data_IF_370160291064
#
_entry.id   IF_370160291064
#
_cell.length_a   1.000
_cell.length_b   1.000
_cell.length_c   1.000
_cell.angle_alpha   90.00
_cell.angle_beta   90.00
_cell.angle_gamma   90.00
#
_symmetry.space_group_name_H-M   'P 1'
#
loop_
_entity.id
_entity.type
_entity.pdbx_description
1 polymer ?
#
# COMPACT_ATOMS: atom_id res chain seq x y z
N UNK A 1 27.60 1.55 14.22
CA UNK A 1 26.95 1.34 15.81
C UNK A 1 25.98 1.83 16.15
N UNK A 2 26.09 3.33 16.11
CA UNK A 2 24.83 4.51 16.30
C UNK A 2 23.41 3.73 16.06
N UNK A 3 23.62 3.45 14.84
CA UNK A 3 21.58 3.04 14.67
C UNK A 3 21.44 1.97 15.11
N UNK A 4 22.24 0.76 15.54
CA UNK A 4 21.93 -0.43 16.33
C UNK A 4 21.74 -0.06 18.12
N UNK A 5 22.39 0.94 18.45
CA UNK A 5 22.08 1.41 20.08
C UNK A 5 20.51 2.05 20.00
N UNK A 6 20.56 2.74 18.97
CA UNK A 6 18.74 3.46 18.57
C UNK A 6 17.68 2.55 18.25
N UNK A 7 18.08 1.57 17.78
CA UNK A 7 17.25 0.47 17.33
C UNK A 7 16.94 -0.24 18.67
N UNK A 8 18.17 -0.85 19.08
CA UNK A 8 17.77 -1.38 20.75
C UNK A 8 17.10 -0.28 21.77
N UNK A 9 17.18 1.01 21.23
CA UNK A 9 16.33 1.99 22.76
C UNK A 9 14.81 2.07 22.16
N UNK A 10 14.43 1.54 20.73
CA UNK A 10 13.31 1.35 20.21
C UNK A 10 12.47 0.11 20.35
N UNK A 11 13.66 -0.80 20.54
CA UNK A 11 12.93 -1.72 20.66
C UNK A 11 12.22 -1.87 22.12
N UNK A 12 13.57 -1.44 23.06
CA UNK A 12 13.08 -1.74 25.09
C UNK A 12 12.13 -0.54 25.05
N UNK A 13 11.87 0.62 24.56
CA UNK A 13 10.90 1.53 24.58
C UNK A 13 9.01 0.95 24.42
N UNK A 14 9.50 0.66 23.09
CA UNK A 14 8.13 -0.32 22.71
C UNK A 14 7.77 -0.95 23.46
N UNK A 15 8.73 -2.21 24.11
CA UNK A 15 8.54 -3.31 25.26
C UNK A 15 8.07 -2.51 26.70
N UNK A 16 8.66 -1.46 26.70
CA UNK A 16 7.80 -1.16 28.29
C UNK A 16 6.66 -0.21 27.98
N UNK A 17 6.15 0.15 27.13
CA UNK A 17 5.07 0.97 26.68
C UNK A 17 4.06 0.30 25.63
N UNK A 18 4.08 -1.08 25.60
CA UNK A 18 3.16 -2.09 25.55
C UNK A 18 2.20 -1.97 26.24
N UNK A 19 1.94 -2.36 27.41
CA UNK A 19 0.79 -2.52 28.33
C UNK A 19 0.20 -1.25 28.59
N UNK A 20 0.62 -0.42 28.67
CA UNK A 20 -0.07 1.30 28.24
C UNK A 20 -0.39 1.39 26.92
N UNK A 21 -0.06 1.24 25.46
CA UNK A 21 -0.83 1.17 24.40
C UNK A 21 -2.07 0.28 24.60
N UNK A 22 -2.27 -1.29 25.32
CA UNK A 22 -3.22 -2.10 25.67
C UNK A 22 -4.20 -1.09 26.24
N UNK A 23 -3.85 -0.34 27.52
CA UNK A 23 -4.92 -0.20 28.30
C UNK A 23 -5.31 1.52 27.57
N UNK A 24 -5.03 2.13 26.78
CA UNK A 24 -5.14 3.05 26.24
C UNK A 24 -6.84 3.09 25.32
N UNK A 25 -7.19 1.99 24.97
CA UNK A 25 -8.90 2.05 24.52
C UNK A 25 -9.31 1.42 25.18
N UNK A 26 -9.39 0.47 26.14
CA UNK A 26 -10.15 0.12 26.90
C UNK A 26 -11.48 0.27 27.46
N UNK A 27 -11.10 1.81 27.21
CA UNK A 27 -12.94 2.75 27.67
C UNK A 27 -14.11 2.70 26.77
N UNK A 28 -12.82 2.67 25.17
CA UNK A 28 -13.63 3.00 23.96
C UNK A 28 -14.53 1.81 23.67
N UNK A 29 -16.16 1.86 22.99
CA UNK A 29 -16.76 0.53 22.41
C UNK A 29 -15.80 0.03 21.12
N UNK A 30 -16.12 -1.54 20.89
CA UNK A 30 -15.36 -2.28 20.15
C UNK A 30 -15.94 -1.24 18.23
N UNK A 31 -17.00 -1.06 18.17
CA UNK A 31 -17.59 -0.82 17.34
C UNK A 31 -17.16 0.75 16.56
N UNK A 32 -16.96 1.78 17.95
CA UNK A 32 -15.97 2.79 17.49
C UNK A 32 -14.60 3.01 17.22
N UNK A 33 -13.87 1.73 17.92
CA UNK A 33 -12.54 1.74 17.32
C UNK A 33 -12.29 1.10 15.31
N UNK A 34 -13.28 -0.07 15.54
CA UNK A 34 -13.16 -0.38 14.28
C UNK A 34 -13.60 0.99 12.91
N UNK A 35 -14.56 1.76 13.25
CA UNK A 35 -14.83 2.71 12.41
C UNK A 35 -13.76 4.19 12.61
N UNK A 36 -12.66 3.99 13.18
CA UNK A 36 -12.08 5.11 14.09
C UNK A 36 -10.94 4.55 13.07
N UNK A 37 -10.22 3.34 13.30
CA UNK A 37 -9.45 2.99 12.06
C UNK A 37 -9.63 2.78 10.96
N UNK A 38 -10.84 2.45 10.64
CA UNK A 38 -11.20 2.31 9.49
C UNK A 38 -10.81 3.77 8.61
N UNK A 39 -11.67 4.67 8.96
CA UNK A 39 -11.28 6.06 8.95
C UNK A 39 -10.00 6.61 8.92
N UNK A 40 -9.15 6.20 9.61
CA UNK A 40 -7.39 6.83 9.50
C UNK A 40 -7.13 5.51 9.14
N UNK A 41 -7.25 4.68 8.46
CA UNK A 41 -6.61 4.06 7.33
C UNK A 41 -6.86 4.90 6.25
N UNK A 42 -8.58 5.10 5.94
CA UNK A 42 -8.99 5.79 4.69
C UNK A 42 -8.10 7.07 4.22
N UNK A 43 -7.98 7.77 5.60
CA UNK A 43 -6.76 9.11 5.75
C UNK A 43 -5.18 8.74 5.25
N UNK A 44 -4.52 7.59 6.12
CA UNK A 44 -3.44 7.18 4.88
C UNK A 44 -3.84 6.83 3.85
N UNK A 45 -4.58 5.90 3.53
CA UNK A 45 -4.25 6.05 1.70
C UNK A 45 -4.72 6.99 0.52
N UNK A 46 -5.59 7.89 1.28
CA UNK A 46 -5.87 9.52 0.63
C UNK A 46 -4.83 10.02 0.59
N UNK A 47 -4.35 9.93 1.62
CA UNK A 47 -3.54 11.66 2.15
C UNK A 47 -1.67 11.17 1.82
N UNK A 48 -1.66 9.52 1.42
CA UNK A 48 0.05 9.66 1.51
C UNK A 48 0.52 9.90 -0.16
N UNK A 49 1.53 10.60 -0.02
CA UNK A 49 2.46 10.82 -1.22
C UNK A 49 2.83 9.68 -1.78
N UNK A 50 2.26 9.21 -3.12
CA UNK A 50 2.40 8.16 -3.78
C UNK A 50 3.31 8.84 -5.33
N UNK A 51 3.58 9.65 -4.86
CA UNK A 51 4.32 10.54 -6.62
C UNK A 51 5.90 9.97 -6.47
N UNK A 52 6.72 9.52 -6.85
CA UNK A 52 7.85 8.34 -7.37
C UNK A 52 9.20 9.40 -7.13
N UNK A 53 8.67 10.94 -6.91
CA UNK A 53 9.59 12.42 -7.44
C UNK A 53 10.13 12.60 -5.98
N UNK A 54 11.90 12.54 -5.90
CA UNK A 54 12.12 13.79 -5.09
C UNK A 54 11.84 15.17 -5.76
N UNK A 55 11.06 15.28 -5.63
CA UNK A 55 11.01 16.94 -5.79
C UNK A 55 11.27 17.76 -4.58
N UNK A 56 12.60 17.95 -4.19
CA UNK A 56 13.09 18.87 -3.06
C UNK A 56 12.41 20.36 -3.28
N UNK A 57 11.02 20.79 -2.93
CA UNK A 57 10.60 21.84 -3.06
C UNK A 57 9.30 21.64 -2.39
N UNK A 58 9.13 21.67 -1.38
CA UNK A 58 7.61 22.62 -0.51
C UNK A 58 6.38 21.94 -0.90
N UNK A 59 6.36 20.29 -0.45
CA UNK A 59 5.52 19.86 -0.10
C UNK A 59 4.87 19.40 1.26
N UNK A 60 3.62 19.99 1.79
CA UNK A 60 2.75 20.18 2.72
C UNK A 60 3.07 18.84 3.77
N UNK A 61 3.07 18.97 5.16
CA UNK A 61 3.07 17.68 5.72
C UNK A 61 2.07 16.61 5.47
N UNK A 62 1.88 16.49 4.84
CA UNK A 62 0.72 15.48 3.96
C UNK A 62 1.43 14.17 4.40
N UNK A 63 2.62 13.96 4.41
CA UNK A 63 3.42 12.86 4.31
C UNK A 63 3.17 12.66 5.73
N UNK A 64 3.19 13.35 6.68
CA UNK A 64 3.48 12.69 8.48
C UNK A 64 1.79 12.98 8.57
N UNK A 65 0.76 13.50 8.36
CA UNK A 65 -0.44 13.08 8.81
C UNK A 65 -0.93 11.71 8.01
N UNK A 66 -0.57 11.23 7.14
CA UNK A 66 -0.73 9.90 6.29
C UNK A 66 0.00 8.93 7.28
N UNK A 67 1.05 9.44 7.45
CA UNK A 67 2.09 8.37 8.66
C UNK A 67 1.72 8.41 9.85
N UNK A 68 1.13 9.24 10.26
CA UNK A 68 0.53 9.22 12.17
C UNK A 68 -0.87 8.73 11.83
N UNK A 69 -1.49 9.09 11.05
CA UNK A 69 -3.09 8.59 10.54
C UNK A 69 -2.87 6.86 10.68
N UNK A 70 -1.46 6.31 9.82
CA UNK A 70 -1.51 5.19 10.02
C UNK A 70 -1.01 4.15 11.63
N UNK A 71 -0.25 4.57 12.38
CA UNK A 71 0.16 4.57 13.26
C UNK A 71 -0.89 4.23 13.85
N UNK A 72 -1.77 5.74 14.56
CA UNK A 72 -2.91 5.51 15.39
C UNK A 72 -3.42 4.69 14.95
N UNK A 73 -4.11 4.61 13.83
CA UNK A 73 -4.59 3.34 13.14
C UNK A 73 -4.70 1.91 13.79
N UNK A 74 -3.22 1.44 13.67
CA UNK A 74 -2.26 0.46 14.36
C UNK A 74 -2.42 0.32 15.63
N UNK A 75 -2.29 1.74 16.56
CA UNK A 75 -2.27 1.20 17.87
C UNK A 75 -4.01 1.48 18.84
N UNK A 76 -4.79 1.53 18.17
CA UNK A 76 -5.93 1.95 18.15
C UNK A 76 -6.43 0.29 18.34
N UNK A 77 -6.17 -0.47 17.32
CA UNK A 77 -6.28 -1.78 16.52
C UNK A 77 -5.59 -2.85 17.69
N UNK A 78 -4.02 -2.31 18.03
CA UNK A 78 -3.53 -3.31 18.38
C UNK A 78 -3.91 -2.94 20.31
N UNK A 79 -4.40 -2.36 20.69
CA UNK A 79 -4.63 -2.66 22.60
C UNK A 79 -6.08 -3.59 22.19
N UNK A 80 -6.35 -3.88 21.11
CA UNK A 80 -7.57 -4.75 21.09
C UNK A 80 -6.98 -6.39 21.12
N UNK A 81 -5.77 -6.48 20.86
CA UNK A 81 -5.36 -8.04 21.21
C UNK A 81 -5.20 -8.32 22.66
N UNK A 82 -5.46 -9.67 22.88
CA UNK A 82 -5.14 -10.08 24.17
C UNK A 82 -3.86 -10.30 24.82
N UNK A 83 -2.88 -10.34 24.34
CA UNK A 83 -1.48 -10.58 24.64
C UNK A 83 -0.84 -9.23 24.63
N UNK A 84 -0.06 -8.91 25.47
CA UNK A 84 0.77 -7.15 25.19
C UNK A 84 2.22 -8.04 24.62
N UNK A 85 2.28 -9.25 24.27
CA UNK A 85 3.37 -9.59 23.07
C UNK A 85 2.67 -9.19 21.92
N UNK A 86 1.65 -8.92 21.39
CA UNK A 86 1.10 -9.42 19.67
C UNK A 86 0.79 -7.67 19.68
N UNK A 87 0.43 -6.81 20.95
CA UNK A 87 -0.02 -5.48 20.69
C UNK A 87 1.76 -4.72 20.83
N UNK A 88 3.00 -5.16 20.99
CA UNK A 88 4.41 -4.97 20.40
C UNK A 88 4.99 -5.02 19.30
N UNK A 89 4.32 -6.51 18.66
CA UNK A 89 4.52 -7.20 17.24
C UNK A 89 3.70 -6.79 16.41
N UNK A 90 2.81 -5.87 16.76
CA UNK A 90 1.52 -5.48 15.38
C UNK A 90 2.02 -3.99 15.66
N UNK A 91 2.35 -3.16 17.16
CA UNK A 91 3.12 -1.53 16.79
C UNK A 91 4.51 -1.21 15.87
N UNK A 92 5.49 -2.73 16.41
CA UNK A 92 6.87 -2.58 15.70
C UNK A 92 6.36 -2.60 14.42
N UNK A 93 5.92 -3.84 13.71
CA UNK A 93 5.61 -4.17 12.56
C UNK A 93 4.94 -2.53 11.79
N UNK A 94 4.09 -2.17 12.41
CA UNK A 94 3.57 -0.81 11.56
C UNK A 94 4.17 0.18 11.82
N UNK A 95 5.28 0.84 12.41
CA UNK A 95 6.47 1.73 12.54
C UNK A 95 7.16 1.01 11.04
N UNK A 96 7.45 0.11 11.19
CA UNK A 96 8.40 -0.83 9.93
C UNK A 96 7.68 -0.72 8.46
N UNK A 97 6.51 -1.16 8.40
CA UNK A 97 5.46 -0.98 7.01
C UNK A 97 4.92 0.50 7.14
N UNK A 98 4.54 1.20 7.49
CA UNK A 98 4.22 2.80 7.33
C UNK A 98 5.30 3.55 7.58
N UNK A 99 6.24 3.43 8.19
CA UNK A 99 7.57 4.63 8.71
C UNK A 99 8.57 4.13 7.65
N UNK A 100 9.47 2.99 8.43
CA UNK A 100 10.93 3.12 7.11
C UNK A 100 10.36 2.36 5.65
N UNK A 101 9.51 1.73 5.70
CA UNK A 101 9.67 1.07 4.46
C UNK A 101 9.23 2.11 2.96
N UNK A 102 8.39 3.23 3.28
CA UNK A 102 8.24 3.92 2.22
C UNK A 102 9.41 4.35 2.15
N UNK A 103 10.45 4.71 2.96
CA UNK A 103 11.79 5.47 2.62
C UNK A 103 12.84 4.67 1.80
N UNK A 104 12.72 3.43 2.70
CA UNK A 104 13.71 1.94 2.42
C UNK A 104 13.03 1.92 0.29
N UNK A 105 11.82 1.50 0.24
CA UNK A 105 11.71 1.76 -0.95
C UNK A 105 11.85 2.82 -1.93
N UNK A 106 11.57 4.05 -1.66
CA UNK A 106 12.16 5.42 -2.33
C UNK A 106 13.93 5.17 -2.66
N UNK A 107 14.39 4.87 -1.54
CA UNK A 107 15.58 4.36 -1.31
C UNK A 107 16.38 3.44 -2.44
N UNK A 108 15.29 2.47 -2.18
CA UNK A 108 15.71 1.46 -3.73
C UNK A 108 15.44 1.59 -5.34
N UNK A 109 14.18 2.50 -5.07
CA UNK A 109 14.32 2.92 -6.76
C UNK A 109 14.94 3.85 -7.02
N UNK A 110 15.69 4.53 -6.63
CA UNK A 110 17.18 5.60 -6.95
C UNK A 110 17.93 4.55 -7.19
N UNK A 111 18.64 3.73 -6.35
CA UNK A 111 19.74 3.40 -6.21
C UNK A 111 20.04 1.95 -7.84
N UNK A 112 18.71 1.76 -7.71
CA UNK A 112 18.68 0.71 -8.85
C UNK A 112 17.12 0.18 -9.63
N UNK A 113 17.17 0.84 -10.77
CA UNK A 113 15.84 0.23 -11.40
C UNK A 113 15.21 -1.46 -11.03
N UNK A 114 16.43 -2.33 -10.91
CA UNK A 114 16.45 -4.05 -11.03
C UNK A 114 15.79 -4.01 -9.33
N UNK A 115 16.38 -3.46 -8.51
CA UNK A 115 16.13 -3.91 -7.22
C UNK A 115 14.99 -3.17 -6.95
N UNK A 116 13.95 -2.26 -7.42
CA UNK A 116 12.98 -2.00 -7.38
C UNK A 116 12.02 -3.16 -7.74
N UNK A 117 11.99 -3.29 -9.21
CA UNK A 117 11.27 -4.26 -9.64
C UNK A 117 11.48 -5.69 -8.70
N UNK A 118 13.34 -5.94 -8.28
CA UNK A 118 12.85 -7.62 -7.62
C UNK A 118 12.00 -7.19 -6.11
N UNK A 119 12.32 -6.21 -5.45
CA UNK A 119 11.59 -6.03 -4.38
C UNK A 119 10.09 -6.14 -4.06
N UNK A 120 9.24 -5.59 -5.32
CA UNK A 120 7.86 -5.71 -5.58
C UNK A 120 7.27 -7.01 -5.90
N UNK A 121 8.39 -7.91 -7.27
CA UNK A 121 8.31 -9.26 -7.02
C UNK A 121 7.83 -9.74 -6.13
N UNK A 122 8.41 -9.63 -4.94
CA UNK A 122 9.09 -10.09 -3.71
C UNK A 122 7.72 -10.05 -2.76
N UNK A 123 7.33 -8.95 -2.44
CA UNK A 123 5.99 -8.37 -2.13
C UNK A 123 5.32 -8.46 -2.42
N UNK A 124 4.62 -9.05 -3.86
CA UNK A 124 3.16 -9.62 -4.40
C UNK A 124 3.14 -10.95 -3.83
N UNK A 125 4.23 -11.50 -4.10
CA UNK A 125 4.38 -12.80 -4.27
C UNK A 125 4.02 -13.28 -2.77
N UNK A 126 5.26 -12.55 -1.65
CA UNK A 126 5.16 -12.55 -0.28
C UNK A 126 3.61 -12.28 0.50
N UNK A 127 2.44 -11.34 -0.28
CA UNK A 127 1.41 -10.90 0.03
C UNK A 127 0.73 -12.07 -0.17
N UNK A 128 0.65 -11.78 -0.92
CA UNK A 128 -0.40 -13.45 -2.18
C UNK A 128 -0.27 -14.48 -1.95
N UNK A 129 0.85 -14.82 -1.51
CA UNK A 129 0.95 -16.68 -0.40
C UNK A 129 0.69 -16.42 0.85
N UNK A 130 0.78 -15.54 1.51
CA UNK A 130 0.44 -14.72 3.08
C UNK A 130 -0.74 -15.03 2.98
N UNK A 131 -1.49 -14.70 2.09
CA UNK A 131 -3.21 -14.59 2.39
C UNK A 131 -3.76 -16.09 1.85
N UNK A 132 -3.01 -16.27 0.59
CA UNK A 132 -3.33 -17.91 0.54
C UNK A 132 -3.59 -18.39 1.19
N UNK A 133 -2.44 -18.83 2.45
CA UNK A 133 -2.37 -19.80 3.40
C UNK A 133 -3.15 -19.46 4.77
N UNK A 134 -3.45 -18.23 4.49
CA UNK A 134 -4.83 -18.26 5.49
C UNK A 134 -6.05 -18.35 4.76
N UNK A 135 -6.31 -17.81 4.24
CA UNK A 135 -7.67 -17.70 3.45
C UNK A 135 -8.00 -19.47 2.87
N UNK A 136 -7.04 -20.19 2.61
CA UNK A 136 -7.06 -21.89 2.38
C UNK A 136 -7.08 -22.62 3.30
N UNK A 137 -6.04 -22.40 4.26
CA UNK A 137 -5.97 -22.77 5.99
C UNK A 137 -7.39 -23.25 5.98
N UNK A 138 -8.39 -22.16 6.39
CA UNK A 138 -9.62 -21.68 6.60
C UNK A 138 -10.64 -22.45 6.01
N UNK A 139 -10.41 -23.11 4.49
CA UNK A 139 -11.21 -23.65 3.33
C UNK A 139 -11.21 -25.13 3.86
N UNK A 140 -10.00 -25.75 3.92
CA UNK A 140 -9.70 -26.85 3.96
C UNK A 140 -10.07 -27.65 5.51
N UNK A 141 -10.53 -26.61 6.60
CA UNK A 141 -10.61 -27.24 7.66
C UNK A 141 -11.97 -27.26 8.06
N UNK A 142 -13.15 -28.69 8.24
CA UNK A 142 -14.28 -28.20 9.14
C UNK A 142 -14.84 -27.72 10.34
N UNK A 143 -13.49 -27.33 11.08
CA UNK A 143 -13.90 -26.47 11.77
C UNK A 143 -12.63 -25.85 12.76
N UNK A 144 -12.95 -24.92 14.01
CA UNK A 144 -11.70 -24.11 14.96
C UNK A 144 -10.77 -24.94 15.16
N UNK A 145 -10.67 -26.61 15.34
CA UNK A 145 -9.98 -26.87 16.55
C UNK A 145 -9.37 -28.05 15.30
N UNK A 146 -10.01 -28.35 14.58
CA UNK A 146 -9.36 -29.24 13.13
C UNK A 146 -7.98 -28.23 12.59
N UNK A 147 -7.98 -27.11 12.54
CA UNK A 147 -6.98 -26.10 11.77
C UNK A 147 -5.79 -26.36 12.15
N UNK A 148 -5.75 -27.18 13.56
CA UNK A 148 -4.47 -26.93 14.43
C UNK A 148 -3.44 -27.77 13.86
N UNK A 149 -4.48 -28.65 13.44
CA UNK A 149 -3.29 -29.92 12.95
C UNK A 149 -2.81 -29.88 11.16
N UNK A 150 -3.45 -28.95 10.89
CA UNK A 150 -3.05 -29.07 9.41
C UNK A 150 -1.85 -29.06 9.14
N UNK A 151 -1.20 -29.53 8.23
CA UNK A 151 0.40 -29.58 7.31
C UNK A 151 0.32 -28.30 6.81
N UNK A 152 1.60 -27.73 6.52
CA UNK A 152 1.61 -26.05 5.83
C UNK A 152 1.24 -26.00 4.65
N UNK A 153 0.06 -25.46 4.21
CA UNK A 153 -0.79 -25.29 2.65
C UNK A 153 -0.38 -24.68 2.00
N UNK A 154 1.06 -25.84 1.81
CA UNK A 154 1.42 -24.81 0.54
C UNK A 154 1.02 -24.37 -0.94
N UNK A 155 0.19 -25.67 -0.98
CA UNK A 155 -0.87 -25.27 -2.75
C UNK A 155 -1.77 -24.10 -2.76
N UNK A 156 -2.15 -24.06 -1.32
CA UNK A 156 -3.30 -22.31 -0.93
C UNK A 156 -2.47 -21.21 -1.20
N UNK A 157 -0.78 -21.38 -0.48
CA UNK A 157 -0.19 -20.63 -0.29
C UNK A 157 0.63 -19.68 -1.97
N UNK A 158 0.49 -21.01 -3.28
CA UNK A 158 1.05 -20.98 -4.09
C UNK A 158 -0.01 -20.60 -5.17
N UNK A 159 -1.50 -20.80 -4.72
CA UNK A 159 -2.43 -20.18 -5.49
C UNK A 159 -2.53 -19.14 -5.23
N UNK A 160 -2.57 -18.80 -3.57
CA UNK A 160 -2.60 -17.05 -3.63
C UNK A 160 -1.48 -16.18 -4.18
N UNK A 161 -0.41 -17.14 -4.43
CA UNK A 161 0.59 -16.20 -4.90
C UNK A 161 0.63 -16.17 -6.55
N UNK A 162 -0.07 -17.01 -6.59
CA UNK A 162 -0.42 -16.83 -8.72
C UNK A 162 -1.82 -15.56 -8.34
N UNK A 163 -2.75 -15.90 -7.82
CA UNK A 163 -3.74 -15.05 -7.89
C UNK A 163 -3.39 -13.40 -7.11
N UNK A 164 -2.25 -13.16 -6.65
CA UNK A 164 -1.85 -11.68 -6.23
C UNK A 164 -0.85 -11.55 -7.34
N UNK A 165 -0.18 -12.21 -7.94
CA UNK A 165 0.33 -11.80 -9.35
C UNK A 165 -0.79 -11.44 -10.53
N UNK A 166 -1.78 -12.39 -11.03
CA UNK A 166 -2.99 -11.85 -11.47
C UNK A 166 -3.58 -10.46 -11.29
N UNK A 167 -3.98 -10.18 -9.76
CA UNK A 167 -4.80 -8.89 -9.05
C UNK A 167 -3.47 -7.83 -9.74
N UNK A 168 -2.62 -8.32 -9.59
CA UNK A 168 -1.43 -6.71 -9.41
C UNK A 168 -1.28 -6.43 -11.16
N UNK A 169 -1.37 -7.31 -11.91
CA UNK A 169 -1.21 -7.55 -13.57
C UNK A 169 -2.04 -6.88 -14.25
N UNK A 170 -3.56 -6.94 -13.98
CA UNK A 170 -4.84 -6.93 -13.99
C UNK A 170 -4.94 -5.05 -13.30
N UNK A 171 -4.43 -4.94 -12.10
CA UNK A 171 -4.63 -3.59 -11.63
C UNK A 171 -3.71 -2.39 -12.20
N UNK A 172 -2.37 -2.81 -12.39
CA UNK A 172 -1.17 -1.45 -13.11
C UNK A 172 -1.60 -1.67 -14.65
N UNK A 173 -1.32 -2.86 -15.43
CA UNK A 173 -1.53 -3.22 -16.54
C UNK A 173 -3.01 -2.81 -17.11
N UNK A 174 -3.72 -2.54 -16.19
CA UNK A 174 -5.67 -1.87 -16.38
C UNK A 174 -5.80 -0.37 -16.23
N UNK A 175 -4.61 -0.10 -15.14
CA UNK A 175 -4.99 0.88 -14.86
C UNK A 175 -4.12 1.53 -16.04
N UNK A 176 -2.73 1.29 -16.30
CA UNK A 176 -1.96 1.97 -17.30
C UNK A 176 -2.42 1.86 -18.43
N UNK A 177 -3.15 1.38 -19.01
CA UNK A 177 -3.96 0.94 -20.50
C UNK A 177 -4.96 1.68 -20.70
N UNK A 178 -5.73 2.11 -19.43
CA UNK A 178 -6.71 3.24 -18.93
C UNK A 178 -6.55 4.60 -19.56
N UNK A 179 -5.55 4.77 -18.45
CA UNK A 179 -4.98 5.94 -18.94
C UNK A 179 -4.31 6.29 -20.21
N UNK A 180 -3.79 5.45 -20.89
CA UNK A 180 -3.25 5.78 -22.15
C UNK A 180 -4.37 5.87 -23.28
N UNK A 181 -5.48 4.95 -23.02
CA UNK A 181 -6.56 5.32 -23.70
C UNK A 181 -7.14 6.61 -23.50
N UNK A 182 -7.00 7.37 -22.87
CA UNK A 182 -7.52 8.49 -21.98
C UNK A 182 -6.39 9.83 -22.66
N UNK A 183 -5.44 9.51 -22.97
CA UNK A 183 -4.33 10.35 -23.62
C UNK A 183 -5.28 10.72 -24.94
N UNK A 184 -6.26 10.28 -25.54
CA UNK A 184 -6.81 10.34 -27.07
C UNK A 184 -7.30 11.26 -27.09
N UNK A 185 -8.48 11.34 -25.72
CA UNK A 185 -9.17 13.09 -25.00
C UNK A 185 -8.61 13.68 -25.41
N UNK A 186 -7.33 13.88 -24.22
CA UNK A 186 -6.83 15.22 -23.96
C UNK A 186 -5.84 15.55 -25.66
N UNK A 187 -5.61 14.49 -26.52
CA UNK A 187 -4.85 14.99 -27.36
C UNK A 187 -5.73 15.73 -28.23
N UNK A 188 -7.09 15.84 -28.31
CA UNK A 188 -8.07 16.26 -29.33
C UNK A 188 -8.94 17.66 -28.66
N UNK A 189 -8.83 18.01 -27.22
CA UNK A 189 -9.45 18.88 -27.01
C UNK A 189 -8.46 20.49 -27.67
N UNK A 190 -8.81 20.78 -28.38
CA UNK A 190 -8.32 22.38 -28.89
C UNK A 190 -8.88 23.51 -27.67
N UNK A 191 -8.07 23.99 -27.02
CA UNK A 191 -8.30 25.07 -26.14
C UNK A 191 -9.19 25.92 -26.66
N UNK A 192 -10.15 26.78 -26.13
CA UNK A 192 -10.92 28.06 -26.61
C UNK A 192 -9.52 29.24 -27.13
N UNK A 193 -8.43 28.76 -26.79
CA UNK A 193 -7.66 30.22 -27.26
C UNK A 193 -6.71 29.21 -28.21
N UNK A 194 -6.60 28.25 -28.45
CA UNK A 194 -6.25 27.26 -29.97
C UNK A 194 -5.98 27.95 -31.17
N UNK A 195 -5.08 28.25 -32.28
CA UNK A 195 -5.10 29.17 -33.39
C UNK A 195 -5.91 28.11 -34.10
N UNK A 196 -6.57 28.45 -34.83
CA UNK A 196 -7.83 28.07 -35.90
C UNK A 196 -6.89 27.31 -37.14
N UNK A 197 -6.66 26.38 -37.56
CA UNK A 197 -5.95 25.95 -38.50
C UNK A 197 -6.98 25.84 -39.53
N UNK A 198 -6.36 26.59 -40.87
CA UNK A 198 -7.66 27.51 -41.58
C UNK A 198 -7.40 25.59 -42.34
N UNK A 199 -8.71 24.68 -42.76
CA UNK A 199 -8.48 24.23 -43.85
C UNK A 199 -9.16 24.48 -45.11
N UNK A 200 -7.61 24.52 -45.80
CA UNK A 200 -7.30 24.96 -47.48
C UNK A 200 -8.18 23.86 -48.18
N UNK A 201 -9.41 23.67 -48.68
CA UNK A 201 -10.10 22.81 -49.54
C UNK A 201 -9.08 23.25 -50.69
N UNK A 202 -8.33 22.51 -51.11
CA UNK A 202 -7.42 22.26 -52.35
C UNK A 202 -8.14 21.18 -53.42
N UNK A 203 -8.44 21.24 -54.00
CA UNK A 203 -8.72 20.72 -55.64
C UNK A 203 -10.02 21.13 -56.16
N UNK A 204 -10.11 21.69 -56.95
CA UNK A 204 -11.10 21.55 -58.55
C UNK A 204 -10.21 21.96 -59.26
N UNK A 205 -9.61 20.31 -60.04
CA UNK A 205 -8.73 20.06 -61.56
C UNK A 205 -9.46 20.68 -62.63
N UNK A 206 -9.72 21.45 -62.57
CA UNK A 206 -10.46 22.37 -63.96
C UNK A 206 -9.38 21.90 -65.34
N UNK A 207 -9.79 20.34 -66.17
CA UNK A 207 -8.92 19.99 -67.15
C UNK A 207 -8.80 21.14 -68.29
N UNK A 208 -7.70 21.54 -69.11
CA UNK A 208 -7.81 22.33 -69.56
C UNK A 208 -8.09 22.25 -71.22
N UNK A 209 -9.19 22.53 -71.68
CA UNK A 209 -9.72 22.48 -73.62
C UNK A 209 -8.57 23.77 -74.12
#
# INVERSE_FOLDING_TARGET
MNTIKSAILIYFTLLGLSPILKSLTLSTSSDSIWAMSFWLLAINIFFFDYSGAWVGVNKFPVASLSTNAALMASTVLASRLPSTGQVFSLTLFSIEVFGLFPVFRRYARHRSWRYHVVLTVLLVLGAGGGVGMILGGAADCDGPRACESQPWPWASGLLGMVVGCVIAAVAMGGCSWWLIGLQKYKNEIYGPWDPARPIIISRRHWDDD
#
